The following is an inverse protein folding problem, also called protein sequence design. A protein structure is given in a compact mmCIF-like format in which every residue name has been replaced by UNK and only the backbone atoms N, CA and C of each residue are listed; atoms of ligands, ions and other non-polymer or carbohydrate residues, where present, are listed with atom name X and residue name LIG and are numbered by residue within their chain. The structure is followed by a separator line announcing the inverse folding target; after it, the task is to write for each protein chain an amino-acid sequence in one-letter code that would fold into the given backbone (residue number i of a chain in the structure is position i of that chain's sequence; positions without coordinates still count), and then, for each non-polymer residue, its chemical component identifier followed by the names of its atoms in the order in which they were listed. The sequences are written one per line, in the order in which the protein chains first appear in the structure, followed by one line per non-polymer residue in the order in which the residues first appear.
data_IF_509152479588
#
_entry.id   IF_509152479588
#
_cell.length_a   1.000
_cell.length_b   1.000
_cell.length_c   1.000
_cell.angle_alpha   90.00
_cell.angle_beta   90.00
_cell.angle_gamma   90.00
#
_symmetry.space_group_name_H-M   'P 1'
#
loop_
_entity.id
_entity.type
_entity.pdbx_description
1 polymer ?
#
# COMPACT_ATOMS: atom_id res chain seq x y z
N UNK A 1 -26.33 -3.81 -3.02
CA UNK A 1 -25.23 -3.95 -2.59
C UNK A 1 -24.15 -2.66 -2.75
N UNK A 2 -23.17 -2.21 -1.76
CA UNK A 2 -22.76 -0.69 -1.65
C UNK A 2 -20.90 -0.58 -2.52
N UNK A 3 -20.93 -1.53 -2.72
CA UNK A 3 -19.27 -1.18 -3.39
C UNK A 3 -19.69 -1.79 -5.20
N UNK A 4 -18.81 -0.84 -5.77
CA UNK A 4 -18.68 -1.00 -7.13
C UNK A 4 -17.83 -1.98 -7.61
N UNK A 5 -17.98 -2.82 -8.87
CA UNK A 5 -17.50 -4.64 -9.10
C UNK A 5 -15.84 -3.59 -9.02
N UNK A 6 -15.47 -2.42 -9.37
CA UNK A 6 -13.91 -2.29 -8.94
C UNK A 6 -13.21 -2.51 -7.71
N UNK A 7 -14.26 -2.06 -6.64
CA UNK A 7 -13.94 -1.99 -5.52
C UNK A 7 -13.58 -3.45 -4.97
N UNK A 8 -14.68 -4.19 -5.91
CA UNK A 8 -14.37 -5.40 -5.12
C UNK A 8 -13.26 -6.19 -5.68
N UNK A 9 -13.05 -6.27 -6.99
CA UNK A 9 -12.11 -6.97 -7.60
C UNK A 9 -10.50 -6.56 -6.85
N UNK A 10 -10.30 -5.21 -6.82
CA UNK A 10 -8.67 -4.40 -5.86
C UNK A 10 -8.86 -5.03 -4.37
N UNK A 11 -10.02 -5.69 -3.90
CA UNK A 11 -9.84 -6.35 -2.43
C UNK A 11 -9.82 -7.60 -2.58
N UNK A 12 -10.41 -8.37 -3.62
CA UNK A 12 -9.99 -9.79 -4.06
C UNK A 12 -8.56 -9.97 -4.38
N UNK A 13 -8.43 -9.22 -5.65
CA UNK A 13 -6.87 -9.35 -6.17
C UNK A 13 -6.45 -8.10 -5.94
N UNK A 14 -5.71 -7.97 -4.80
CA UNK A 14 -4.69 -6.39 -4.22
C UNK A 14 -3.92 -6.52 -5.03
N UNK A 15 -3.29 -5.89 -5.91
CA UNK A 15 -2.05 -5.77 -6.94
C UNK A 15 -0.85 -4.62 -5.93
N UNK A 16 0.47 -5.22 -6.12
CA UNK A 16 1.45 -4.72 -5.12
C UNK A 16 0.85 -4.87 -3.94
N UNK A 17 0.74 -5.93 -2.76
CA UNK A 17 0.22 -6.15 -1.38
C UNK A 17 1.90 -6.83 -1.33
N UNK A 18 3.01 -5.95 -0.17
CA UNK A 18 4.36 -7.08 0.22
C UNK A 18 4.42 -5.89 1.29
N UNK A 19 5.75 -5.96 1.28
CA UNK A 19 6.80 -4.89 1.87
C UNK A 19 8.23 -5.62 1.09
N UNK A 20 9.13 -4.10 1.09
CA UNK A 20 10.14 -3.70 0.81
C UNK A 20 11.18 -4.18 1.80
N UNK A 21 12.47 -4.37 1.91
CA UNK A 21 13.48 -4.06 2.39
C UNK A 21 13.80 -2.80 2.79
N UNK A 22 13.56 -2.44 4.15
CA UNK A 22 13.51 -1.46 4.31
C UNK A 22 14.67 -0.96 5.22
N UNK A 23 16.19 -1.76 4.86
CA UNK A 23 17.10 -1.24 5.26
C UNK A 23 17.85 -0.89 3.84
N UNK A 24 17.49 -1.07 2.83
CA UNK A 24 18.01 -0.69 1.33
C UNK A 24 18.12 0.53 1.19
N UNK A 25 19.49 1.14 0.50
CA UNK A 25 19.30 2.80 0.46
C UNK A 25 18.41 3.29 -0.52
N UNK A 26 17.87 2.34 -1.21
CA UNK A 26 16.90 2.95 -2.62
C UNK A 26 15.87 2.67 -1.96
N UNK A 27 15.04 2.27 -0.76
CA UNK A 27 13.50 1.99 -0.65
C UNK A 27 13.16 2.61 0.72
N UNK A 28 12.44 4.02 -0.15
CA UNK A 28 11.62 4.50 0.83
C UNK A 28 10.73 4.38 1.90
N UNK A 29 10.36 4.10 2.98
CA UNK A 29 9.50 3.53 3.90
C UNK A 29 8.19 5.18 4.30
N UNK A 30 7.17 4.92 4.30
CA UNK A 30 6.44 6.04 4.83
C UNK A 30 5.53 5.01 5.73
N UNK A 31 5.35 5.65 7.01
CA UNK A 31 4.01 4.88 7.61
C UNK A 31 2.88 5.94 8.27
N UNK A 32 1.79 5.99 8.05
CA UNK A 32 0.50 6.82 8.00
C UNK A 32 -0.27 6.37 8.61
N UNK A 33 -1.09 7.13 9.88
CA UNK A 33 -2.25 6.46 10.74
C UNK A 33 -1.99 6.67 12.25
N UNK A 34 -3.52 5.86 12.52
CA UNK A 34 -3.12 6.12 14.09
C UNK A 34 -3.73 4.52 14.57
N UNK A 35 -2.75 3.89 14.90
CA UNK A 35 -2.95 2.60 15.60
C UNK A 35 -4.28 2.32 16.69
N UNK A 36 -4.84 3.71 17.40
CA UNK A 36 -6.00 3.54 17.65
C UNK A 36 -7.67 3.83 16.97
N UNK A 37 -7.15 4.07 15.72
CA UNK A 37 -8.48 4.14 14.83
C UNK A 37 -8.87 2.60 13.93
N UNK A 38 -7.24 1.71 14.17
CA UNK A 38 -7.28 0.90 13.26
C UNK A 38 -6.84 0.63 11.75
N UNK A 39 -6.59 2.20 10.97
CA UNK A 39 -6.63 2.38 9.89
C UNK A 39 -5.17 2.90 9.64
N UNK A 40 -3.95 1.98 9.46
CA UNK A 40 -2.62 2.24 9.57
C UNK A 40 -2.13 1.50 8.19
N UNK A 41 -1.80 2.57 7.35
CA UNK A 41 -0.84 2.62 6.03
C UNK A 41 0.30 2.89 6.11
N UNK A 42 1.34 1.54 5.33
CA UNK A 42 2.80 1.36 5.27
C UNK A 42 2.68 1.64 3.55
N UNK A 43 3.57 2.40 2.90
CA UNK A 43 3.55 2.48 1.62
C UNK A 43 4.94 2.56 1.87
N UNK A 44 5.40 1.76 0.31
CA UNK A 44 7.38 1.45 0.24
C UNK A 44 7.41 1.74 -1.10
N UNK A 45 8.48 2.39 -1.34
CA UNK A 45 8.81 2.77 -2.89
C UNK A 45 10.30 2.33 -2.97
N UNK A 46 10.63 1.72 -4.18
CA UNK A 46 11.99 1.82 -4.38
C UNK A 46 12.36 2.75 -5.54
N UNK A 47 13.25 2.76 -5.61
CA UNK A 47 14.07 4.09 -6.50
C UNK A 47 15.69 3.97 -6.99
N UNK A 48 15.32 4.12 -8.46
CA UNK A 48 16.59 3.73 -8.85
C UNK A 48 17.65 4.84 -8.75
N UNK A 49 18.36 4.21 -9.44
CA UNK A 49 19.48 5.65 -9.49
C UNK A 49 19.23 6.92 -10.34
N UNK A 50 18.67 6.24 -11.23
CA UNK A 50 18.11 7.50 -12.10
C UNK A 50 17.08 8.34 -11.69
N UNK A 51 16.90 8.31 -10.55
CA UNK A 51 15.70 8.83 -9.70
C UNK A 51 13.96 8.31 -10.01
N UNK A 52 14.09 7.18 -10.48
CA UNK A 52 12.50 6.19 -11.17
C UNK A 52 12.49 5.95 -10.11
N UNK A 53 10.87 6.08 -9.64
CA UNK A 53 10.30 4.57 -9.40
C UNK A 53 10.04 3.11 -10.04
N UNK A 54 10.88 2.37 -9.14
CA UNK A 54 10.87 0.44 -9.86
C UNK A 54 9.85 0.15 -9.46
N UNK A 55 9.97 -0.12 -8.86
CA UNK A 55 8.95 -0.92 -7.48
C UNK A 55 7.96 0.38 -6.30
N UNK A 56 6.74 -0.41 -6.14
CA UNK A 56 5.58 0.12 -4.80
C UNK A 56 5.01 -0.79 -4.29
N UNK A 57 4.90 -1.13 -3.16
CA UNK A 57 4.98 -1.97 -2.18
C UNK A 57 3.60 -1.39 -1.16
N UNK A 58 2.70 -1.43 -0.66
CA UNK A 58 1.75 -1.24 -0.09
C UNK A 58 1.46 -2.62 0.88
N UNK A 59 1.32 -1.83 2.39
CA UNK A 59 0.43 -2.67 3.36
C UNK A 59 -0.54 -1.98 4.22
N UNK A 60 -1.90 -2.00 4.40
CA UNK A 60 -2.81 -1.25 4.82
C UNK A 60 -3.78 -2.30 5.70
N UNK A 61 -3.55 -1.86 6.75
CA UNK A 61 -4.13 -2.59 8.22
C UNK A 61 -5.68 -1.54 8.44
N UNK A 62 -6.27 -2.32 8.29
CA UNK A 62 -7.82 -1.46 8.47
C UNK A 62 -9.24 -1.94 7.77
N UNK A 63 -10.49 -1.73 7.67
CA UNK A 63 -11.71 -1.69 7.45
C UNK A 63 -11.32 -1.80 5.76
N UNK A 64 -12.22 -3.05 5.39
CA UNK A 64 -11.96 -3.60 4.00
C UNK A 64 -11.73 -2.37 3.21
N UNK A 65 -12.75 -1.11 3.55
CA UNK A 65 -12.91 0.00 2.49
C UNK A 65 -11.31 0.79 1.77
N UNK A 66 -10.28 0.56 3.35
CA UNK A 66 -8.73 1.39 3.28
C UNK A 66 -8.05 0.53 2.48
N UNK A 67 -8.16 -0.72 1.94
CA UNK A 67 -7.62 -2.09 1.22
C UNK A 67 -8.03 -1.70 0.19
N UNK A 68 -9.03 -1.04 -0.46
CA UNK A 68 -9.94 -1.29 -1.63
C UNK A 68 -8.99 0.29 -2.42
N UNK A 69 -9.29 1.50 -1.49
CA UNK A 69 -8.37 2.52 -1.10
C UNK A 69 -6.77 2.96 -1.68
N UNK A 70 -5.92 2.06 -0.70
CA UNK A 70 -4.67 1.57 -1.06
C UNK A 70 -4.08 1.06 -2.27
N UNK A 71 -5.17 0.19 -3.27
CA UNK A 71 -4.82 -0.85 -4.05
C UNK A 71 -4.89 0.20 -5.66
N UNK A 72 -5.46 1.58 -5.34
CA UNK A 72 -6.05 2.45 -6.63
C UNK A 72 -4.76 2.48 -7.00
#
# INVERSE_FOLDING_TARGET
MAYSNKVIDHFENPRNVGSLDKNAPDVGTGIVGAPECGDVMKLQIQVSADGRIVDAKFKTFGCGSAIASSSL
#
